data_IF_201872042583
#
_entry.id   IF_201872042583
#
_cell.length_a   1.000
_cell.length_b   1.000
_cell.length_c   1.000
_cell.angle_alpha   90.00
_cell.angle_beta   90.00
_cell.angle_gamma   90.00
#
_symmetry.space_group_name_H-M   'P 1'
#
loop_
_entity.id
_entity.type
_entity.pdbx_description
1 polymer ?
#
# COMPACT_ATOMS: atom_id res chain seq x y z
N UNK A 1 7.69 -20.81 -4.89
CA UNK A 1 7.74 -20.23 -4.13
C UNK A 1 8.91 -18.92 -4.52
N UNK A 2 7.71 -17.88 -4.79
CA UNK A 2 7.97 -16.22 -5.41
C UNK A 2 9.42 -16.30 -4.37
N UNK A 3 10.68 -15.31 -4.98
CA UNK A 3 11.21 -15.27 -4.29
C UNK A 3 10.89 -13.65 -2.98
N UNK A 4 10.51 -13.33 -1.56
CA UNK A 4 9.98 -12.57 -1.09
C UNK A 4 10.36 -11.22 -1.51
N UNK A 5 11.75 -10.93 -1.92
CA UNK A 5 11.91 -9.77 -2.86
C UNK A 5 11.64 -9.73 -3.89
N UNK A 6 11.05 -10.09 -4.72
CA UNK A 6 10.21 -9.96 -6.14
C UNK A 6 8.80 -9.40 -5.39
N UNK A 7 8.12 -10.24 -4.43
CA UNK A 7 6.96 -10.01 -3.60
C UNK A 7 6.73 -8.84 -3.43
N UNK A 8 7.87 -8.22 -2.86
CA UNK A 8 7.99 -7.47 -1.84
C UNK A 8 8.02 -5.75 -3.62
N UNK A 9 8.88 -6.24 -4.31
CA UNK A 9 9.02 -5.36 -5.61
C UNK A 9 7.78 -5.10 -6.48
N UNK A 10 7.09 -6.11 -6.39
CA UNK A 10 5.74 -6.44 -7.09
C UNK A 10 4.53 -5.51 -6.51
N UNK A 11 4.49 -5.63 -5.08
CA UNK A 11 3.75 -4.12 -4.09
C UNK A 11 4.45 -3.54 -4.19
N UNK A 12 5.13 -2.79 -4.78
CA UNK A 12 5.88 -1.17 -4.73
C UNK A 12 5.26 -0.89 -5.90
N UNK A 13 5.34 -2.02 -6.87
CA UNK A 13 4.55 -1.25 -8.09
C UNK A 13 3.14 -1.18 -8.05
N UNK A 14 2.40 -2.07 -7.57
CA UNK A 14 0.88 -1.73 -7.42
C UNK A 14 0.62 -0.67 -6.52
N UNK A 15 1.50 -0.51 -5.30
CA UNK A 15 1.11 0.93 -4.99
C UNK A 15 1.41 1.90 -5.32
N UNK A 16 2.21 2.17 -6.36
CA UNK A 16 2.77 3.05 -7.54
C UNK A 16 0.79 3.23 -8.36
N UNK A 17 0.78 2.24 -8.63
CA UNK A 17 -0.16 1.91 -9.71
C UNK A 17 -1.65 2.94 -8.97
N UNK A 18 -2.00 2.03 -8.28
CA UNK A 18 -2.92 2.40 -7.11
C UNK A 18 -3.26 4.05 -6.69
N UNK A 19 -1.98 4.62 -6.12
CA UNK A 19 -1.62 6.20 -5.93
C UNK A 19 -2.09 6.67 -6.89
N UNK A 20 -1.18 6.58 -8.26
CA UNK A 20 -1.67 7.26 -9.49
C UNK A 20 -3.20 6.97 -9.77
N UNK A 21 -3.92 6.44 -9.83
CA UNK A 21 -5.35 5.75 -10.20
C UNK A 21 -6.21 6.67 -9.00
N UNK A 22 -6.11 6.61 -8.03
CA UNK A 22 -6.50 7.44 -6.94
C UNK A 22 -6.55 9.15 -7.36
N UNK A 23 -5.41 9.32 -7.62
CA UNK A 23 -5.17 10.90 -8.09
C UNK A 23 -6.14 11.35 -9.57
N UNK A 24 -6.12 10.61 -10.24
CA UNK A 24 -6.54 10.81 -11.78
C UNK A 24 -7.63 10.37 -12.60
N UNK A 25 -8.39 9.53 -11.00
CA UNK A 25 -9.71 9.17 -11.49
C UNK A 25 -10.43 9.76 -10.35
N UNK A 26 -10.13 10.00 -9.16
CA UNK A 26 -11.18 9.89 -7.99
C UNK A 26 -10.81 11.91 -7.77
N UNK A 27 -9.20 12.46 -8.32
CA UNK A 27 -8.98 13.58 -7.76
C UNK A 27 -8.63 13.61 -5.80
N UNK A 28 -8.70 12.22 -5.46
CA UNK A 28 -8.67 12.47 -3.85
C UNK A 28 -6.51 12.47 -3.41
N UNK A 29 -6.40 13.74 -3.55
CA UNK A 29 -4.83 13.53 -3.39
C UNK A 29 -4.65 13.60 -1.74
N UNK A 30 -5.53 14.11 -0.99
CA UNK A 30 -4.90 13.48 0.46
C UNK A 30 -4.97 12.08 1.03
N UNK A 31 -5.78 10.96 0.87
CA UNK A 31 -5.85 9.71 0.45
C UNK A 31 -5.09 8.92 -0.03
N UNK A 32 -4.61 9.42 -1.48
CA UNK A 32 -3.18 9.20 -2.23
C UNK A 32 -2.48 8.59 -1.65
N UNK A 33 -2.16 10.32 -0.87
CA UNK A 33 -0.69 10.48 0.30
C UNK A 33 -0.42 9.66 1.42
N UNK A 34 -1.79 9.59 1.84
CA UNK A 34 -1.92 8.83 2.93
C UNK A 34 -2.10 7.19 3.07
N UNK A 35 -2.29 6.48 1.76
CA UNK A 35 -2.44 5.07 1.32
C UNK A 35 -0.81 4.66 1.01
N UNK A 36 0.04 5.53 0.33
CA UNK A 36 1.19 5.27 0.05
C UNK A 36 2.61 5.26 1.43
N UNK A 37 2.00 6.87 2.51
CA UNK A 37 2.92 6.62 3.29
C UNK A 37 2.66 5.65 4.06
N UNK A 38 1.50 4.92 4.42
CA UNK A 38 1.32 3.93 5.10
C UNK A 38 1.57 2.38 4.45
N UNK A 39 1.24 2.41 3.66
CA UNK A 39 1.57 0.96 2.80
C UNK A 39 3.06 0.95 2.73
N UNK A 40 4.09 2.09 2.47
CA UNK A 40 5.26 2.13 2.31
C UNK A 40 6.32 1.71 3.43
N UNK A 41 5.74 2.74 4.72
CA UNK A 41 6.30 1.89 6.54
C UNK A 41 6.23 0.57 6.36
N UNK A 42 4.97 -0.27 6.23
CA UNK A 42 4.75 -1.64 6.07
C UNK A 42 5.75 -2.14 5.43
N UNK A 43 5.84 -1.95 4.15
CA UNK A 43 7.00 -2.29 2.94
C UNK A 43 8.29 -2.47 3.24
N UNK A 44 8.59 -1.38 3.99
CA UNK A 44 10.04 -1.11 4.78
C UNK A 44 10.31 -1.95 5.68
N UNK A 45 9.42 -2.24 6.42
CA UNK A 45 9.19 -3.15 8.07
C UNK A 45 9.60 -4.86 6.74
N UNK A 46 8.73 -5.06 6.30
CA UNK A 46 8.60 -6.01 5.47
C UNK A 46 9.97 -6.67 4.84
N UNK A 47 10.42 -5.89 4.50
CA UNK A 47 12.16 -5.76 3.41
C UNK A 47 12.70 -6.13 4.74
N UNK A 48 13.08 -4.99 6.26
CA UNK A 48 14.13 -5.39 7.07
C UNK A 48 13.88 -6.98 7.96
N UNK A 49 12.84 -7.42 7.55
CA UNK A 49 12.51 -8.67 7.86
C UNK A 49 12.71 -9.91 7.09
N UNK A 50 12.43 -9.54 5.68
CA UNK A 50 12.67 -10.76 4.39
C UNK A 50 14.54 -10.39 4.79
N UNK A 51 15.28 -9.03 4.45
CA UNK A 51 16.44 -9.24 4.81
C UNK A 51 17.51 -9.74 5.70
N UNK A 52 16.79 -10.30 6.42
CA UNK A 52 17.49 -10.63 7.61
C UNK A 52 17.38 -12.47 7.64
N UNK A 53 16.19 -12.80 6.69
CA UNK A 53 16.41 -14.22 6.29
C UNK A 53 16.89 -14.41 5.33
N UNK A 54 16.72 -13.65 3.84
CA UNK A 54 17.82 -13.66 2.75
C UNK A 54 19.23 -14.35 2.42
N UNK A 55 19.97 -13.66 3.93
CA UNK A 55 21.22 -14.11 4.07
C UNK A 55 21.53 -15.64 3.99
N UNK A 56 20.23 -16.27 4.51
CA UNK A 56 20.66 -18.00 4.73
C UNK A 56 20.11 -18.43 3.46
N UNK A 57 19.44 -18.37 2.27
CA UNK A 57 19.51 -18.69 1.01
C UNK A 57 19.90 -18.23 0.04
N UNK A 58 20.36 -19.38 -0.67
CA UNK A 58 21.05 -18.64 -2.78
C UNK A 58 19.97 -18.56 -3.05
N UNK A 59 19.99 -17.16 -4.16
CA UNK A 59 18.72 -16.47 -4.39
C UNK A 59 19.23 -17.31 -6.11
N UNK A 60 18.42 -17.79 -6.41
CA UNK A 60 17.90 -18.36 -8.14
C UNK A 60 16.76 -17.78 -8.47
N UNK A 61 16.78 -16.80 -9.17
CA UNK A 61 15.10 -16.05 -9.19
C UNK A 61 14.87 -15.25 -10.67
N UNK A 62 15.61 -15.67 -11.44
CA UNK A 62 15.45 -15.08 -12.68
C UNK A 62 14.39 -15.38 -13.70
N UNK A 63 13.93 -16.58 -13.62
CA UNK A 63 12.49 -17.24 -14.17
C UNK A 63 11.34 -16.35 -13.67
N UNK A 64 11.17 -16.57 -12.29
CA UNK A 64 9.95 -15.98 -11.52
C UNK A 64 9.99 -14.21 -11.86
N UNK A 65 10.99 -13.47 -12.13
CA UNK A 65 11.09 -12.47 -12.08
C UNK A 65 10.01 -11.97 -13.55
N UNK A 66 10.29 -12.85 -14.50
CA UNK A 66 9.72 -12.21 -16.31
C UNK A 66 7.75 -12.78 -15.76
N UNK A 67 7.70 -13.55 -15.27
CA UNK A 67 6.33 -13.93 -14.54
C UNK A 67 5.60 -12.89 -14.42
N UNK A 68 6.41 -11.96 -12.89
CA UNK A 68 5.79 -10.85 -12.24
C UNK A 68 6.01 -9.76 -13.39
N UNK A 69 6.33 -9.68 -14.23
CA UNK A 69 6.90 -8.17 -15.22
C UNK A 69 5.56 -8.81 -16.39
N UNK A 70 5.12 -9.87 -16.71
CA UNK A 70 3.76 -10.07 -17.57
C UNK A 70 2.70 -9.97 -17.21
N UNK A 71 2.34 -9.77 -15.36
CA UNK A 71 1.57 -10.09 -14.79
C UNK A 71 1.37 -7.92 -15.11
N UNK A 72 2.07 -7.15 -14.72
CA UNK A 72 2.05 -5.71 -15.01
C UNK A 72 1.73 -5.19 -16.46
N UNK A 73 2.20 -6.12 -17.33
CA UNK A 73 1.89 -5.47 -18.69
C UNK A 73 0.24 -5.54 -18.80
N UNK A 74 0.00 -7.19 -18.04
CA UNK A 74 -1.49 -6.92 -18.51
C UNK A 74 -2.39 -6.32 -17.63
N UNK A 75 -1.80 -5.70 -16.93
CA UNK A 75 -2.22 -4.45 -15.66
C UNK A 75 -2.46 -3.26 -16.69
N UNK A 76 -1.03 -2.89 -16.95
CA UNK A 76 -1.11 -1.88 -18.11
C UNK A 76 -1.91 -2.04 -19.18
N UNK A 77 -1.80 -2.59 -20.08
CA UNK A 77 -2.92 -3.19 -21.44
C UNK A 77 -4.47 -2.86 -21.00
N UNK A 78 -4.93 -3.39 -19.69
CA UNK A 78 -6.45 -3.35 -19.02
C UNK A 78 -6.18 -1.54 -18.83
N UNK A 79 -5.60 -0.86 -18.33
CA UNK A 79 -5.54 0.46 -18.08
C UNK A 79 -5.80 1.30 -19.71
N UNK A 80 -4.61 1.26 -20.77
CA UNK A 80 -4.87 1.90 -21.50
C UNK A 80 -6.35 1.94 -22.63
N UNK A 81 -7.15 0.32 -22.31
CA UNK A 81 -8.51 0.19 -22.48
C UNK A 81 -9.78 1.28 -22.28
N UNK A 82 -9.34 1.50 -21.05
CA UNK A 82 -10.17 2.25 -20.19
C UNK A 82 -9.83 3.36 -20.60
N UNK A 83 -8.99 4.15 -20.76
CA UNK A 83 -8.11 5.30 -20.95
C UNK A 83 -8.76 5.36 -22.64
N UNK A 84 -9.36 5.62 -23.33
CA UNK A 84 -9.38 6.06 -24.85
C UNK A 84 -8.87 7.78 -24.99
N UNK A 85 -7.68 7.75 -25.87
CA UNK A 85 -7.24 9.27 -25.86
C UNK A 85 -8.33 9.79 -26.61
N UNK A 86 -9.44 9.71 -26.23
CA UNK A 86 -10.12 11.20 -26.67
C UNK A 86 -9.69 12.81 -25.98
N UNK A 87 -9.04 12.94 -26.51
CA UNK A 87 -8.30 14.83 -26.12
C UNK A 87 -9.13 15.51 -25.56
N UNK A 88 -10.71 15.26 -26.01
CA UNK A 88 -11.49 16.70 -25.41
C UNK A 88 -12.13 16.27 -23.82
N UNK A 89 -12.00 14.91 -24.04
CA UNK A 89 -12.28 14.50 -21.87
C UNK A 89 -10.91 14.63 -20.89
N UNK A 90 -9.60 15.19 -21.76
CA UNK A 90 -8.88 15.73 -20.93
C UNK A 90 -8.62 17.03 -20.74
N UNK A 91 -9.59 18.04 -21.82
CA UNK A 91 -9.27 19.35 -21.30
C UNK A 91 -10.34 19.15 -20.53
N UNK A 92 -11.48 18.55 -20.51
CA UNK A 92 -12.88 18.75 -19.51
C UNK A 92 -12.23 18.20 -17.92
N UNK A 93 -11.28 17.69 -17.85
CA UNK A 93 -10.53 16.78 -16.79
C UNK A 93 -9.69 18.18 -16.11
N UNK A 94 -9.12 18.61 -17.00
CA UNK A 94 -8.17 19.75 -16.56
C UNK A 94 -9.06 20.80 -16.08
N UNK A 95 -10.07 21.25 -16.87
CA UNK A 95 -11.00 22.18 -16.39
C UNK A 95 -11.48 21.79 -14.88
N UNK A 96 -12.25 20.78 -14.46
CA UNK A 96 -12.16 20.54 -13.15
C UNK A 96 -11.11 20.17 -12.12
N UNK A 97 -10.16 20.18 -12.51
CA UNK A 97 -9.00 20.81 -11.23
C UNK A 97 -9.38 21.99 -10.58
N UNK A 98 -10.54 22.21 -9.65
CA UNK A 98 -10.99 22.43 -8.64
C UNK A 98 -10.37 21.47 -7.30
N UNK A 99 -9.31 21.96 -6.74
CA UNK A 99 -8.85 21.47 -5.27
C UNK A 99 -10.20 21.64 -4.76
N UNK A 100 -10.68 20.74 -4.29
CA UNK A 100 -11.96 21.07 -3.44
C UNK A 100 -11.10 20.45 -1.97
N UNK A 101 -11.27 21.09 -1.06
CA UNK A 101 -10.32 20.71 0.53
C UNK A 101 -12.05 19.45 0.82
N UNK A 102 -12.45 19.18 0.55
CA UNK A 102 -13.85 18.32 1.23
C UNK A 102 -13.04 17.25 1.82
N UNK A 103 -11.81 16.85 1.50
CA UNK A 103 -11.18 15.23 2.05
C UNK A 103 -10.86 15.89 3.43
N UNK A 104 -10.53 17.22 3.83
CA UNK A 104 -10.13 17.53 5.27
C UNK A 104 -11.64 17.29 5.87
N UNK A 105 -12.73 18.09 5.49
CA UNK A 105 -14.21 18.34 6.07
C UNK A 105 -14.01 16.68 6.40
N UNK A 106 -14.22 15.68 5.61
CA UNK A 106 -14.58 14.54 5.85
C UNK A 106 -13.99 13.51 6.89
N UNK A 107 -12.68 13.97 7.01
CA UNK A 107 -12.15 13.65 7.82
C UNK A 107 -12.22 14.29 9.39
N UNK A 108 -12.41 15.51 9.13
CA UNK A 108 -12.62 16.54 10.51
C UNK A 108 -14.24 15.54 11.26
N UNK A 109 -15.15 14.69 10.21
CA UNK A 109 -16.42 14.42 10.59
C UNK A 109 -16.27 13.15 11.53
N UNK A 110 -15.00 12.61 11.56
CA UNK A 110 -14.58 11.52 12.62
C UNK A 110 -14.03 11.92 13.43
N UNK A 111 -14.03 13.03 14.00
CA UNK A 111 -13.92 13.64 15.09
C UNK A 111 -14.76 14.32 15.84
N UNK A 112 -16.11 14.36 15.06
CA UNK A 112 -17.48 14.87 15.99
C UNK A 112 -18.37 13.28 16.06
N UNK A 113 -19.05 13.82 16.74
CA UNK A 113 -20.30 12.96 17.59
C UNK A 113 -21.21 12.61 16.48
N UNK A 114 -21.98 11.58 16.05
CA UNK A 114 -21.18 10.06 16.60
C UNK A 114 -20.32 9.19 15.91
N UNK A 115 -19.66 9.87 15.29
CA UNK A 115 -18.98 9.08 14.35
C UNK A 115 -17.44 8.94 15.33
N UNK A 116 -17.25 9.57 16.23
CA UNK A 116 -16.12 9.45 17.11
C UNK A 116 -15.78 8.79 17.92
N UNK A 117 -17.14 8.10 18.44
CA UNK A 117 -17.26 6.95 18.90
C UNK A 117 -16.92 5.23 17.97
N UNK A 118 -17.03 5.61 16.98
CA UNK A 118 -16.10 4.71 16.18
C UNK A 118 -14.50 4.71 15.64
N UNK A 119 -14.22 6.37 16.19
CA UNK A 119 -12.63 6.59 16.09
C UNK A 119 -12.05 5.85 17.12
N UNK A 120 -12.90 6.00 18.41
CA UNK A 120 -12.57 4.86 19.96
C UNK A 120 -12.09 3.70 19.68
N UNK A 121 -13.15 3.11 19.10
CA UNK A 121 -13.54 2.03 18.91
C UNK A 121 -11.97 1.13 17.86
N UNK A 122 -11.67 1.89 16.72
CA UNK A 122 -10.66 1.37 15.88
C UNK A 122 -9.40 1.39 17.29
N UNK A 123 -9.12 2.60 18.05
CA UNK A 123 -8.29 2.88 19.17
C UNK A 123 -7.73 1.73 20.03
N UNK A 124 -8.67 1.27 20.73
CA UNK A 124 -9.11 0.46 21.19
C UNK A 124 -8.67 -1.44 20.78
N UNK A 125 -9.26 -1.28 19.37
CA UNK A 125 -8.40 -2.28 18.81
C UNK A 125 -6.80 -2.41 18.33
N UNK A 126 -6.52 -1.59 17.59
CA UNK A 126 -4.78 -1.59 17.64
C UNK A 126 -4.55 -1.75 18.74
N UNK A 127 -4.93 -1.19 20.23
CA UNK A 127 -3.92 -1.04 21.01
C UNK A 127 -4.40 -2.79 21.88
N UNK A 128 -4.94 -3.09 21.69
CA UNK A 128 -5.27 -5.29 21.60
C UNK A 128 -4.28 -5.60 20.79
N UNK A 129 -4.44 -5.21 19.49
CA UNK A 129 -3.23 -5.90 18.38
C UNK A 129 -1.46 -5.84 19.31
N UNK A 130 -1.10 -4.76 20.01
CA UNK A 130 -0.37 -4.48 20.54
C UNK A 130 0.20 -5.11 21.40
N UNK A 131 -0.72 -5.69 22.19
CA UNK A 131 -0.73 -6.85 23.44
C UNK A 131 -0.40 -8.24 22.96
N UNK A 132 -1.63 -8.40 21.87
CA UNK A 132 -1.24 -9.68 21.12
C UNK A 132 -0.24 -9.76 20.41
N UNK A 133 0.29 -9.15 19.82
CA UNK A 133 1.91 -9.18 19.14
C UNK A 133 2.97 -9.23 20.07
N UNK A 134 2.90 -8.73 21.46
CA UNK A 134 3.88 -8.50 21.98
C UNK A 134 3.52 -9.74 22.71
N UNK A 135 2.66 -10.58 23.15
CA UNK A 135 2.53 -11.80 23.33
C UNK A 135 3.73 -12.94 22.67
N UNK A 136 2.97 -13.06 21.02
CA UNK A 136 3.57 -13.81 20.41
C UNK A 136 5.21 -13.34 20.68
N UNK A 137 5.22 -12.31 20.17
CA UNK A 137 6.84 -12.24 19.87
C UNK A 137 7.37 -12.50 21.15
N UNK A 138 6.93 -12.78 22.75
CA UNK A 138 7.38 -13.04 23.46
C UNK A 138 7.75 -14.60 23.54
N UNK A 139 6.57 -15.90 22.98
CA UNK A 139 6.39 -16.32 22.95
C UNK A 139 7.82 -17.34 21.89
N UNK A 140 7.51 -16.48 20.44
CA UNK A 140 8.24 -16.84 19.43
C UNK A 140 9.13 -15.92 19.45
N UNK A 141 10.26 -17.05 19.83
CA UNK A 141 11.74 -16.22 19.16
C UNK A 141 12.38 -16.21 18.05
N UNK A 142 11.82 -15.04 17.21
CA UNK A 142 11.91 -14.96 15.57
C UNK A 142 13.38 -14.93 15.67
N UNK A 143 13.54 -15.07 13.97
CA UNK A 143 15.14 -15.07 13.16
C UNK A 143 16.09 -14.12 13.57
N UNK A 144 15.48 -13.01 14.22
CA UNK A 144 15.64 -11.83 14.01
C UNK A 144 16.54 -11.56 15.74
N UNK A 145 15.70 -12.54 16.46
CA UNK A 145 16.06 -12.78 18.11
C UNK A 145 17.15 -14.07 18.27
N UNK A 146 17.48 -14.98 17.28
CA UNK A 146 18.10 -15.98 17.51
C UNK A 146 19.56 -15.45 17.98
N UNK A 147 19.57 -15.19 19.20
CA UNK A 147 21.23 -15.33 19.85
C UNK A 147 22.29 -16.08 19.54
N UNK A 148 22.46 -15.99 18.57
CA UNK A 148 24.16 -17.08 17.77
C UNK A 148 24.62 -16.80 19.41
#
# INVERSE_FOLDING_TARGET
MFDPLILILFFMVCLGFSSIFLVFIMNCYYYSFMLFMLFMSGIVVLLGYMCGVIVIEKVSSVYKFYVSFLWILILASLFSQIVKPDFIYFSIFSSTFKINYYEFYFLFKFMAFPFSVFSFFIIFYLLLFLVIIYDIVKKCSGPLRMKI
#
